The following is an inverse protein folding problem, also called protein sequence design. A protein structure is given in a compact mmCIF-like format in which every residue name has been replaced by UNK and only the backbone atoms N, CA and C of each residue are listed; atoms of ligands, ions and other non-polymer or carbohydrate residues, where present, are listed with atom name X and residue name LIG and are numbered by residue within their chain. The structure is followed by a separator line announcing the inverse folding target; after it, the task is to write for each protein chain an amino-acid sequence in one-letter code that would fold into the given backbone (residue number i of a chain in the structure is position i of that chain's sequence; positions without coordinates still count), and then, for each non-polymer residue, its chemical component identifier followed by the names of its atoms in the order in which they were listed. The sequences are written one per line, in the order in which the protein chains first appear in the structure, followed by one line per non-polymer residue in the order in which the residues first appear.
data_IF_312546012162
#
_entry.id   IF_312546012162
#
_cell.length_a   1.000
_cell.length_b   1.000
_cell.length_c   1.000
_cell.angle_alpha   90.00
_cell.angle_beta   90.00
_cell.angle_gamma   90.00
#
_symmetry.space_group_name_H-M   'P 1'
#
loop_
_entity.id
_entity.type
_entity.pdbx_description
1 polymer ?
#
# COMPACT_ATOMS: atom_id res chain seq x y z
N UNK A 1 14.50 8.25 -1.02
CA UNK A 1 12.80 8.80 -1.56
C UNK A 1 12.34 7.25 -2.20
N UNK A 2 10.86 7.12 -2.44
CA UNK A 2 10.21 6.36 -2.50
C UNK A 2 9.12 6.52 -3.26
N UNK A 3 8.96 5.70 -4.24
CA UNK A 3 7.25 6.53 -5.24
C UNK A 3 6.55 5.39 -4.87
N UNK A 4 5.11 5.87 -4.33
CA UNK A 4 4.53 5.65 -3.60
C UNK A 4 3.15 5.39 -4.64
N UNK A 5 2.17 4.70 -4.58
CA UNK A 5 0.77 4.43 -5.36
C UNK A 5 -0.28 3.84 -3.86
N UNK A 6 -1.02 5.25 -3.64
CA UNK A 6 -1.65 5.22 -2.97
C UNK A 6 -3.56 4.84 -3.47
N UNK A 7 -4.15 4.27 -3.00
CA UNK A 7 -5.00 3.70 -3.65
C UNK A 7 -6.66 3.49 -2.16
N UNK A 8 -7.33 4.82 -2.58
CA UNK A 8 -8.50 5.15 -1.41
C UNK A 8 -9.40 5.99 -2.35
N UNK A 9 -10.86 5.66 -1.78
CA UNK A 9 -11.63 6.65 -2.77
C UNK A 9 -12.16 7.68 -1.66
N UNK A 10 -11.93 7.90 -0.47
CA UNK A 10 -11.74 8.99 0.59
C UNK A 10 -10.74 10.08 0.44
N UNK A 11 -10.79 11.43 -0.32
CA UNK A 11 -10.46 11.94 -1.24
C UNK A 11 -9.64 13.29 0.53
N UNK A 12 -10.18 12.67 1.14
CA UNK A 12 -9.63 13.16 2.54
C UNK A 12 -8.03 12.32 3.07
N UNK A 13 -8.32 10.88 2.95
CA UNK A 13 -7.37 10.24 3.19
C UNK A 13 -6.28 10.33 1.98
N UNK A 14 -6.26 10.28 0.49
CA UNK A 14 -5.51 10.87 -0.04
C UNK A 14 -4.88 11.90 0.06
N UNK A 15 -5.41 13.14 0.23
CA UNK A 15 -5.08 14.63 0.74
C UNK A 15 -3.98 14.04 1.99
N UNK A 16 -4.43 13.42 2.98
CA UNK A 16 -3.49 13.69 4.19
C UNK A 16 -2.40 12.70 4.09
N UNK A 17 -2.25 11.31 3.51
CA UNK A 17 -1.65 10.41 2.85
C UNK A 17 -0.45 11.31 1.59
N UNK A 18 -0.97 11.85 0.98
CA UNK A 18 -0.06 12.52 -0.06
C UNK A 18 0.86 13.68 0.40
N UNK A 19 0.19 14.43 1.53
CA UNK A 19 1.11 15.86 1.96
C UNK A 19 1.97 15.09 3.32
N UNK A 20 1.73 14.13 3.93
CA UNK A 20 2.17 13.65 5.41
C UNK A 20 3.73 12.57 4.77
N UNK A 21 3.47 11.89 3.73
CA UNK A 21 4.36 11.61 2.71
C UNK A 21 5.10 11.99 2.22
N UNK A 22 4.77 12.99 1.50
CA UNK A 22 5.72 14.06 0.73
C UNK A 22 6.97 14.83 1.36
N UNK A 23 6.28 15.42 3.09
CA UNK A 23 7.04 15.82 3.77
C UNK A 23 8.09 15.07 4.44
N UNK A 24 7.87 13.40 4.24
CA UNK A 24 8.76 12.46 4.77
C UNK A 24 9.68 12.34 3.70
N UNK A 25 9.67 12.83 3.13
CA UNK A 25 10.82 12.90 0.94
C UNK A 25 9.96 11.96 -0.23
N UNK A 26 8.90 11.53 0.33
CA UNK A 26 8.72 10.41 -0.72
C UNK A 26 7.53 11.12 -2.23
N UNK A 27 7.99 10.27 -3.27
CA UNK A 27 6.70 11.05 -3.77
C UNK A 27 5.21 10.06 -3.78
N UNK A 28 3.85 10.67 -3.91
CA UNK A 28 2.86 9.90 -3.81
C UNK A 28 1.76 10.15 -5.05
N UNK A 29 1.33 8.80 -5.90
CA UNK A 29 0.52 8.71 -6.65
C UNK A 29 -1.04 8.74 -5.86
N UNK A 30 -2.13 9.58 -6.05
CA UNK A 30 -3.37 8.56 -5.43
C UNK A 30 -4.19 8.25 -6.61
N UNK A 31 -5.21 7.44 -6.14
CA UNK A 31 -6.18 6.68 -7.04
C UNK A 31 -7.01 6.72 -5.98
N UNK A 32 -8.20 6.35 -6.69
CA UNK A 32 -9.61 6.09 -5.90
C UNK A 32 -9.79 4.88 -6.06
N UNK A 33 -9.57 3.72 -7.00
CA UNK A 33 -10.07 2.31 -7.50
C UNK A 33 -8.80 1.47 -7.85
N UNK A 34 -8.94 0.11 -8.07
CA UNK A 34 -8.61 -0.72 -8.41
C UNK A 34 -8.07 -0.84 -9.78
N UNK A 35 -9.22 -0.49 -10.61
CA UNK A 35 -9.31 -0.09 -12.12
C UNK A 35 -7.72 0.90 -12.51
N UNK A 36 -7.87 2.10 -11.56
CA UNK A 36 -7.40 3.47 -12.03
C UNK A 36 -5.80 2.96 -11.18
N UNK A 37 -5.68 2.23 -10.27
CA UNK A 37 -4.56 1.84 -9.63
C UNK A 37 -3.82 1.00 -11.04
N UNK A 38 -4.54 -0.26 -11.24
CA UNK A 38 -3.58 -1.11 -12.53
C UNK A 38 -3.45 -0.10 -13.95
N UNK A 39 -4.15 0.76 -13.98
CA UNK A 39 -3.80 1.60 -15.36
C UNK A 39 -2.88 2.46 -14.88
N UNK A 40 -2.51 2.95 -13.55
CA UNK A 40 -1.21 3.61 -13.37
C UNK A 40 -0.13 2.77 -13.31
N UNK A 41 -0.14 1.49 -13.56
CA UNK A 41 0.72 0.92 -13.47
C UNK A 41 1.66 0.19 -14.97
N UNK A 42 1.05 0.40 -15.79
CA UNK A 42 1.36 0.62 -17.43
C UNK A 42 2.06 1.42 -17.13
N UNK A 43 1.92 3.00 -16.73
CA UNK A 43 2.82 3.94 -16.97
C UNK A 43 4.03 4.45 -16.22
N UNK A 44 4.14 3.35 -14.59
CA UNK A 44 5.27 3.27 -13.96
C UNK A 44 4.57 2.35 -12.56
N UNK A 45 6.32 1.85 -12.00
CA UNK A 45 5.62 1.56 -11.23
C UNK A 45 6.55 1.53 -9.84
N UNK A 46 5.38 1.85 -8.44
CA UNK A 46 5.79 2.20 -7.44
C UNK A 46 6.96 1.16 -6.94
N UNK A 47 7.33 1.72 -5.75
CA UNK A 47 8.35 0.82 -5.02
C UNK A 47 7.24 0.47 -3.70
N UNK A 48 6.20 1.24 -3.13
CA UNK A 48 5.52 0.52 -2.49
C UNK A 48 4.18 0.71 -2.57
N UNK A 49 2.97 0.08 -2.28
CA UNK A 49 1.37 0.29 -2.68
C UNK A 49 0.84 0.23 -0.99
N UNK A 50 -0.49 1.72 -0.68
CA UNK A 50 -1.03 1.93 -0.02
C UNK A 50 -2.35 1.41 -0.41
N UNK A 51 -3.22 0.17 0.11
CA UNK A 51 -4.38 0.15 -0.37
C UNK A 51 -5.55 0.08 1.21
N UNK A 52 -6.67 0.68 0.40
CA UNK A 52 -8.07 0.27 1.36
C UNK A 52 -8.42 -0.52 1.32
N UNK A 53 -9.15 -1.00 2.13
CA UNK A 53 -9.71 -2.69 2.08
C UNK A 53 -11.09 -2.04 1.24
N UNK A 54 -12.10 -0.92 1.80
CA UNK A 54 -13.16 -0.87 1.03
C UNK A 54 -12.86 -0.25 -0.10
N UNK A 55 -12.59 -0.89 -1.47
CA UNK A 55 -12.51 0.13 -2.51
C UNK A 55 -13.94 -0.67 -3.43
N UNK A 56 -14.34 0.50 -4.04
CA UNK A 56 -15.59 0.26 -4.83
C UNK A 56 -14.87 0.02 -5.91
N UNK A 57 -15.61 -1.34 -6.32
CA UNK A 57 -15.49 -2.32 -7.14
C UNK A 57 -14.93 -3.39 -6.98
N UNK A 58 -13.41 -4.18 -7.61
CA UNK A 58 -12.56 -4.34 -6.86
C UNK A 58 -12.21 -4.04 -5.89
N UNK A 59 -12.08 -5.30 -4.69
CA UNK A 59 -12.14 -4.81 -3.26
C UNK A 59 -10.51 -5.03 -2.78
N UNK A 60 -9.75 -4.01 -1.79
CA UNK A 60 -8.80 -3.94 -1.60
C UNK A 60 -8.02 -5.29 -1.56
N UNK A 61 -8.37 -6.27 -0.64
CA UNK A 61 -7.92 -7.36 -0.58
C UNK A 61 -7.32 -8.58 -1.71
N UNK A 62 -8.31 -8.32 -2.55
CA UNK A 62 -8.24 -9.10 -3.90
C UNK A 62 -6.85 -8.40 -4.81
N UNK A 63 -7.05 -6.69 -4.99
CA UNK A 63 -6.25 -5.94 -5.67
C UNK A 63 -4.93 -6.63 -4.73
N UNK A 64 -4.65 -6.55 -3.56
CA UNK A 64 -3.69 -7.58 -2.95
C UNK A 64 -3.22 -8.56 -3.27
N UNK A 65 -3.23 -8.87 -3.42
CA UNK A 65 -3.79 -10.68 -4.09
C UNK A 65 -3.39 -10.54 -5.31
N UNK A 66 -3.70 -9.91 -6.45
CA UNK A 66 -3.38 -9.88 -7.54
C UNK A 66 -2.03 -9.27 -7.46
N UNK A 67 -1.91 -8.31 -7.28
CA UNK A 67 -0.46 -7.52 -7.00
C UNK A 67 0.83 -8.84 -7.08
N UNK A 68 0.37 -9.50 -5.65
CA UNK A 68 1.43 -10.49 -5.07
C UNK A 68 1.06 -11.53 -6.33
N UNK A 69 0.48 -11.84 -6.96
CA UNK A 69 0.22 -13.25 -7.52
C UNK A 69 0.77 -12.49 -9.11
N UNK A 70 1.47 -11.60 -9.66
CA UNK A 70 2.27 -11.30 -10.55
C UNK A 70 3.55 -10.76 -10.86
N UNK A 71 4.61 -11.32 -11.69
CA UNK A 71 5.58 -11.03 -11.48
C UNK A 71 6.49 -9.48 -11.36
N UNK A 72 5.81 -8.82 -12.51
CA UNK A 72 6.21 -6.92 -12.24
C UNK A 72 5.51 -6.38 -10.84
N UNK A 73 5.17 -7.09 -10.28
CA UNK A 73 4.26 -6.54 -8.92
C UNK A 73 4.72 -7.47 -7.54
N UNK A 74 4.82 -8.64 -7.40
CA UNK A 74 4.39 -8.98 -6.53
C UNK A 74 5.94 -9.17 -5.44
N UNK A 75 6.95 -8.69 -5.95
CA UNK A 75 8.37 -7.63 -4.93
C UNK A 75 7.79 -6.64 -4.03
N UNK A 76 6.98 -5.83 -4.57
CA UNK A 76 6.34 -4.34 -4.09
C UNK A 76 5.43 -4.72 -2.83
N UNK A 77 5.87 -3.91 -1.51
CA UNK A 77 5.54 -4.08 -0.17
C UNK A 77 4.11 -3.62 -0.75
N UNK A 78 3.14 -4.21 -0.32
CA UNK A 78 1.45 -3.84 0.24
C UNK A 78 1.18 -3.26 2.00
N UNK A 79 0.81 -2.06 2.01
CA UNK A 79 0.17 -1.53 3.38
C UNK A 79 -1.04 -1.62 3.32
N UNK A 80 -2.06 -2.61 3.82
CA UNK A 80 -3.28 -1.94 3.56
C UNK A 80 -3.65 -1.18 5.12
N UNK A 81 -4.95 -0.17 4.61
CA UNK A 81 -5.50 0.53 5.20
C UNK A 81 -6.82 -0.23 5.64
N UNK A 82 -7.35 0.30 6.83
CA UNK A 82 -8.62 -0.15 7.23
C UNK A 82 -9.50 0.41 8.45
N UNK A 83 -10.41 0.91 8.01
CA UNK A 83 -11.09 1.72 9.60
C UNK A 83 -11.45 0.10 10.62
N UNK A 84 -11.34 -0.56 10.34
CA UNK A 84 -11.57 -2.23 10.58
C UNK A 84 -11.10 -3.10 11.83
N UNK A 85 -11.30 -3.01 12.87
CA UNK A 85 -10.71 -3.50 13.85
C UNK A 85 -10.28 -5.16 14.47
N UNK A 86 -11.47 -5.58 13.23
CA UNK A 86 -11.94 -7.38 13.43
C UNK A 86 -10.62 -7.79 13.25
N UNK A 87 -9.65 -8.61 14.13
CA UNK A 87 -8.97 -10.01 13.88
C UNK A 87 -8.91 -10.47 12.95
N UNK A 88 -9.81 -10.96 12.21
CA UNK A 88 -10.29 -11.68 11.09
C UNK A 88 -9.47 -10.86 9.75
N UNK A 89 -10.04 -9.60 9.30
CA UNK A 89 -9.83 -8.60 8.27
C UNK A 89 -8.12 -8.21 8.27
N UNK A 90 -7.26 -8.80 9.87
CA UNK A 90 -6.18 -8.31 9.87
C UNK A 90 -5.34 -9.82 9.51
N UNK A 91 -5.68 -10.84 9.78
CA UNK A 91 -5.52 -12.21 9.01
C UNK A 91 -5.63 -12.18 7.85
N UNK A 92 -6.99 -11.91 7.09
CA UNK A 92 -7.24 -11.53 5.80
C UNK A 92 -6.14 -10.55 5.02
N UNK A 93 -5.82 -9.73 5.57
CA UNK A 93 -4.87 -8.51 4.85
C UNK A 93 -3.38 -9.39 4.40
N UNK A 94 -2.85 -10.07 6.03
CA UNK A 94 -1.91 -10.93 5.62
C UNK A 94 -2.05 -12.10 4.71
N UNK A 95 -2.69 -12.53 4.79
CA UNK A 95 -2.88 -13.82 3.65
C UNK A 95 -2.83 -13.70 2.51
N UNK A 96 -3.50 -12.03 2.25
CA UNK A 96 -3.33 -11.59 0.77
C UNK A 96 -2.17 -11.21 0.48
N UNK A 97 -1.03 -11.31 1.37
CA UNK A 97 0.45 -10.45 0.61
C UNK A 97 1.05 -9.62 1.56
N UNK A 98 -0.08 -8.82 2.21
CA UNK A 98 0.31 -7.71 2.65
C UNK A 98 1.32 -7.84 3.94
N UNK A 99 2.48 -6.85 3.97
CA UNK A 99 3.30 -6.53 4.87
C UNK A 99 3.06 -6.26 6.01
N UNK A 100 2.41 -5.48 6.16
CA UNK A 100 1.32 -4.52 7.41
C UNK A 100 0.28 -3.95 7.04
N UNK A 101 -0.43 -3.42 8.19
CA UNK A 101 -1.54 -3.29 8.13
C UNK A 101 -1.83 -1.92 9.21
N UNK A 102 -2.73 -1.09 8.80
CA UNK A 102 -2.73 0.63 9.83
C UNK A 102 -3.97 0.46 9.35
N UNK A 103 -4.09 0.59 10.77
CA UNK A 103 -5.73 1.15 11.62
C UNK A 103 -5.90 2.85 10.91
N UNK A 104 -7.14 3.25 10.61
CA UNK A 104 -8.10 4.41 10.19
C UNK A 104 -8.37 4.57 11.86
N UNK A 105 -8.80 5.90 12.31
CA UNK A 105 -7.67 6.82 12.16
C UNK A 105 -6.62 6.76 12.18
N UNK A 106 -5.08 7.32 11.63
CA UNK A 106 -4.31 7.03 11.95
C UNK A 106 -2.99 8.56 12.08
N UNK A 107 -2.22 8.49 13.02
CA UNK A 107 -1.43 9.21 13.39
C UNK A 107 -0.18 9.96 12.00
N UNK A 108 0.57 10.73 11.78
CA UNK A 108 1.33 11.07 10.76
C UNK A 108 2.42 10.34 11.38
N UNK A 109 2.89 9.88 12.05
CA UNK A 109 3.89 10.03 12.56
C UNK A 109 3.60 7.66 11.84
N UNK A 110 2.50 7.21 12.61
CA UNK A 110 2.16 5.92 12.39
C UNK A 110 2.29 5.17 10.60
N UNK A 111 2.04 6.36 9.72
CA UNK A 111 1.99 6.80 8.69
C UNK A 111 3.69 6.14 8.07
N UNK A 112 3.79 7.37 8.77
CA UNK A 112 5.71 7.27 8.00
C UNK A 112 6.32 6.40 8.54
N UNK A 113 6.04 6.07 9.49
CA UNK A 113 7.09 4.65 10.43
C UNK A 113 6.56 3.03 9.74
N UNK A 114 4.79 3.38 9.01
CA UNK A 114 4.11 1.99 8.19
C UNK A 114 5.82 1.71 6.90
N UNK A 115 5.53 3.13 6.58
CA UNK A 115 5.95 3.01 5.17
C UNK A 115 7.10 2.76 5.06
N UNK A 116 8.00 3.18 6.53
CA UNK A 116 9.36 3.18 6.15
C UNK A 116 9.51 1.13 6.38
N UNK A 117 9.10 1.03 7.82
CA UNK A 117 9.42 -0.90 8.05
C UNK A 117 8.99 -1.25 6.77
N UNK A 118 8.11 -0.97 6.17
CA UNK A 118 7.63 -1.69 4.48
C UNK A 118 9.00 -1.82 3.49
N UNK A 119 9.46 -0.39 3.44
CA UNK A 119 10.13 -0.13 2.76
C UNK A 119 11.48 -0.90 2.71
N UNK A 120 11.92 -1.07 4.11
CA UNK A 120 13.61 -1.63 4.65
C UNK A 120 13.18 -3.34 4.79
N UNK A 121 11.97 -3.92 5.20
CA UNK A 121 11.54 -5.03 4.62
C UNK A 121 12.03 -5.85 2.83
N UNK A 122 11.45 -4.94 2.21
CA UNK A 122 11.40 -5.37 0.93
C UNK A 122 13.11 -5.02 0.06
N UNK A 123 13.68 -4.07 1.14
CA UNK A 123 15.12 -4.41 0.73
C UNK A 123 15.74 -5.16 1.54
N UNK A 124 15.87 -5.84 2.64
CA UNK A 124 15.73 -7.05 3.13
C UNK A 124 15.77 -8.63 2.63
N UNK A 125 14.61 -8.42 1.91
CA UNK A 125 14.17 -9.60 1.10
C UNK A 125 14.46 -9.71 -0.32
N UNK A 126 15.06 -8.48 -0.38
CA UNK A 126 15.69 -8.62 -1.96
C UNK A 126 17.02 -8.89 -1.77
N UNK A 127 17.41 -8.65 -1.20
CA UNK A 127 19.33 -9.00 -0.49
C UNK A 127 19.59 -10.59 0.01
N UNK A 128 18.20 -11.15 0.49
CA UNK A 128 18.18 -12.62 0.68
C UNK A 128 18.32 -13.24 -0.80
N UNK A 129 17.16 -12.78 -1.62
CA UNK A 129 17.07 -13.14 -2.71
C UNK A 129 18.36 -13.30 -3.58
N UNK A 130 18.83 -12.86 -3.74
CA UNK A 130 20.31 -12.37 -4.30
C UNK A 130 21.47 -11.84 -3.74
N UNK A 131 21.87 -12.77 -3.34
CA UNK A 131 23.01 -12.98 -1.95
C UNK A 131 24.70 -12.65 -3.07
#
# INVERSE_FOLDING_TARGET
MAQILAVDDDPRICKFVKSTLKTAGHEVTTVGDAESALAQLLMSRPDLFLLDINLPGMHGLALAEKLQSQKGTMSIPVVILSVRTDPRDKVAAFASGAVTYLEKPFKKKDLVDAVRSALELAVRRRKRRFP
#
